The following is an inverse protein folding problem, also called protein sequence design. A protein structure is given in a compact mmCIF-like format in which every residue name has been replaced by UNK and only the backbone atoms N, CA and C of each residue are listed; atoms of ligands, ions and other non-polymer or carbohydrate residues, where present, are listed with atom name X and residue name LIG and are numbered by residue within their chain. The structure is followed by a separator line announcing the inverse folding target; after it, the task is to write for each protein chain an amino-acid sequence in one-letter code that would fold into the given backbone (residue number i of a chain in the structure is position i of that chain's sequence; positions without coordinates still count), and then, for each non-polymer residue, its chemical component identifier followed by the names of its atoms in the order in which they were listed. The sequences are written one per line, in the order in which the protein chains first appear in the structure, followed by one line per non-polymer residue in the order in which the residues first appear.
data_IF_841266256888
#
_entry.id   IF_841266256888
#
_cell.length_a   1.000
_cell.length_b   1.000
_cell.length_c   1.000
_cell.angle_alpha   90.00
_cell.angle_beta   90.00
_cell.angle_gamma   90.00
#
_symmetry.space_group_name_H-M   'P 1'
#
loop_
_entity.id
_entity.type
_entity.pdbx_description
1 polymer ?
#
# COMPACT_ATOMS: atom_id res chain seq x y z
N UNK A 1 16.18 -7.84 15.23
CA UNK A 1 16.26 -7.62 13.96
C UNK A 1 15.49 -6.95 13.32
N UNK A 2 15.82 -5.24 13.30
CA UNK A 2 14.93 -4.52 13.21
C UNK A 2 15.73 -3.02 12.28
N UNK A 3 17.01 -3.35 11.84
CA UNK A 3 17.48 -2.10 10.76
C UNK A 3 17.84 -1.91 9.54
N UNK A 4 17.91 -3.37 8.92
CA UNK A 4 17.75 -3.41 7.56
C UNK A 4 16.21 -3.19 6.72
N UNK A 5 15.41 -3.18 7.52
CA UNK A 5 14.20 -2.52 6.25
C UNK A 5 13.29 -1.29 6.18
N UNK A 6 14.00 -0.53 7.07
CA UNK A 6 14.00 0.84 7.28
C UNK A 6 15.12 1.54 6.39
N UNK A 7 16.22 1.22 5.91
CA UNK A 7 17.76 0.99 5.24
C UNK A 7 16.81 1.54 3.82
N UNK A 8 16.52 0.19 3.56
CA UNK A 8 16.18 0.55 2.39
C UNK A 8 15.46 1.48 2.11
N UNK A 9 13.64 1.64 2.43
CA UNK A 9 12.59 2.50 2.19
C UNK A 9 13.41 3.99 2.42
N UNK A 10 13.95 4.16 3.33
CA UNK A 10 14.64 5.42 4.20
C UNK A 10 15.67 6.33 2.72
N UNK A 11 16.78 5.33 2.29
CA UNK A 11 17.20 5.32 1.00
C UNK A 11 16.60 5.35 -0.26
N UNK A 12 15.19 4.92 -0.03
CA UNK A 12 14.30 5.12 -1.29
C UNK A 12 13.99 6.54 -1.05
N UNK A 13 13.39 7.05 -0.01
CA UNK A 13 12.43 8.42 0.19
C UNK A 13 13.24 9.95 0.06
N UNK A 14 15.21 9.23 -0.05
CA UNK A 14 15.81 10.17 -0.60
C UNK A 14 16.09 10.33 -1.95
N UNK A 15 15.32 9.18 -3.07
CA UNK A 15 16.73 9.29 -4.06
C UNK A 15 15.41 9.85 -5.09
N UNK A 16 14.17 10.11 -4.55
CA UNK A 16 13.17 11.07 -5.34
C UNK A 16 12.33 9.20 -6.45
N UNK A 17 11.04 9.58 -6.58
CA UNK A 17 10.62 8.12 -7.23
C UNK A 17 10.53 6.91 -6.37
N UNK A 18 9.79 7.45 -4.94
CA UNK A 18 9.15 6.32 -4.31
C UNK A 18 8.26 6.11 -4.50
N UNK A 19 7.51 4.38 -3.94
CA UNK A 19 5.80 4.38 -3.76
C UNK A 19 5.06 4.82 -2.78
N UNK A 20 6.21 6.22 -1.97
CA UNK A 20 5.24 7.35 -1.03
C UNK A 20 5.13 8.32 -1.95
N UNK A 21 5.27 8.36 -2.74
CA UNK A 21 5.40 10.01 -3.73
C UNK A 21 4.47 9.76 -4.75
N UNK A 22 3.63 10.22 -5.47
CA UNK A 22 2.68 10.09 -6.36
C UNK A 22 3.04 11.73 -7.14
N UNK A 23 2.53 11.87 -8.63
CA UNK A 23 2.37 12.60 -9.69
C UNK A 23 0.99 13.22 -8.84
N UNK A 24 1.18 14.74 -8.92
CA UNK A 24 0.26 15.28 -8.43
C UNK A 24 -0.93 15.30 -9.41
N UNK A 25 -2.31 15.23 -9.06
CA UNK A 25 -3.67 15.23 -9.38
C UNK A 25 -3.61 13.38 -9.55
N UNK A 26 -2.87 12.49 -9.44
CA UNK A 26 -3.35 11.05 -9.22
C UNK A 26 -3.19 10.77 -7.90
N UNK A 27 -4.15 11.41 -7.09
CA UNK A 27 -4.79 11.16 -5.86
C UNK A 27 -5.81 10.06 -5.69
N UNK A 28 -6.34 9.83 -6.70
CA UNK A 28 -7.82 9.01 -7.05
C UNK A 28 -7.40 8.10 -6.76
N UNK A 29 -5.82 7.68 -7.40
CA UNK A 29 -5.82 6.38 -7.69
C UNK A 29 -4.83 5.71 -6.15
N UNK A 30 -5.06 6.54 -5.04
CA UNK A 30 -4.15 6.21 -4.03
C UNK A 30 -5.19 5.37 -3.13
N UNK A 31 -4.48 4.17 -3.18
CA UNK A 31 -5.28 2.68 -2.58
C UNK A 31 -5.71 3.13 -1.00
N UNK A 32 -7.19 2.39 -0.52
CA UNK A 32 -8.15 2.95 0.41
C UNK A 32 -7.52 2.23 1.37
N UNK A 33 -8.03 3.10 2.86
CA UNK A 33 -7.33 2.42 3.90
C UNK A 33 -8.79 1.44 4.62
N UNK A 34 -8.72 0.65 5.49
CA UNK A 34 -9.89 0.54 6.18
C UNK A 34 -9.87 0.82 7.31
N UNK A 35 -10.89 0.78 8.05
CA UNK A 35 -11.04 1.08 9.82
C UNK A 35 -10.12 0.69 10.44
N UNK A 36 -9.58 -0.55 10.21
CA UNK A 36 -8.75 -1.51 11.77
C UNK A 36 -7.00 -0.94 10.72
N UNK A 37 -6.64 -0.66 9.63
CA UNK A 37 -5.85 0.17 9.43
C UNK A 37 -5.66 1.41 9.95
N UNK A 38 -6.67 2.56 9.79
CA UNK A 38 -6.69 4.09 10.17
C UNK A 38 -6.54 3.70 11.52
N UNK A 39 -7.14 2.85 12.26
CA UNK A 39 -6.97 2.86 13.69
C UNK A 39 -5.37 2.62 14.46
N UNK A 40 -4.69 1.31 13.71
CA UNK A 40 -3.52 0.95 13.94
C UNK A 40 -2.77 2.61 13.94
N UNK A 41 -2.77 2.99 12.63
CA UNK A 41 -1.93 4.52 12.63
C UNK A 41 -1.82 5.32 13.33
N UNK A 42 -3.22 5.42 14.10
CA UNK A 42 -3.47 6.55 15.01
C UNK A 42 -3.02 6.49 16.34
N UNK A 43 -3.08 4.97 16.82
CA UNK A 43 -2.80 4.42 18.06
C UNK A 43 -0.92 4.70 17.76
N UNK A 44 -0.02 4.35 16.70
CA UNK A 44 0.88 4.72 16.34
C UNK A 44 1.52 6.07 16.13
N UNK A 45 0.31 6.83 16.33
CA UNK A 45 0.52 8.65 16.65
C UNK A 45 0.43 9.66 15.20
N UNK A 46 -0.49 8.59 13.73
CA UNK A 46 -0.70 9.26 13.03
C UNK A 46 -2.30 10.25 13.35
N UNK A 47 -2.81 10.87 12.62
CA UNK A 47 -3.71 12.55 13.17
C UNK A 47 -4.90 12.57 12.00
N UNK A 48 -5.70 13.11 12.32
CA UNK A 48 -6.30 13.71 11.05
C UNK A 48 -5.90 14.26 9.62
N UNK A 49 -5.11 14.79 10.02
CA UNK A 49 -3.31 15.63 8.86
C UNK A 49 -3.50 14.21 7.94
N UNK A 50 -3.08 13.37 8.67
CA UNK A 50 -2.39 12.23 7.72
C UNK A 50 -3.95 11.46 6.64
N UNK A 51 -4.95 11.71 6.78
CA UNK A 51 -5.81 11.26 6.14
C UNK A 51 -6.84 11.91 5.14
N UNK A 52 -7.26 11.76 4.16
CA UNK A 52 -8.01 12.02 3.19
C UNK A 52 -9.28 11.14 3.28
N UNK A 53 -10.54 12.16 3.38
CA UNK A 53 -11.45 11.41 2.87
C UNK A 53 -11.86 11.81 1.41
N UNK A 54 -12.24 10.56 0.58
CA UNK A 54 -12.31 10.70 -0.96
C UNK A 54 -13.30 10.10 -1.26
N UNK A 55 -14.39 10.92 -2.11
CA UNK A 55 -15.30 10.04 -3.41
C UNK A 55 -14.80 9.55 -4.19
N UNK A 56 -15.70 8.53 -4.01
CA UNK A 56 -15.45 7.05 -4.68
C UNK A 56 -15.53 7.44 -6.40
N UNK A 57 -14.25 7.33 -7.01
CA UNK A 57 -14.72 7.85 -8.68
C UNK A 57 -14.62 6.22 -9.49
N UNK A 58 -14.76 6.54 -10.48
CA UNK A 58 -15.10 4.69 -11.37
C UNK A 58 -13.73 4.91 -11.57
N UNK A 59 -12.61 5.13 -12.15
CA UNK A 59 -11.32 4.92 -12.40
C UNK A 59 -10.77 4.47 -10.97
N UNK A 60 -11.29 5.18 -9.48
CA UNK A 60 -10.72 4.25 -8.40
C UNK A 60 -11.02 3.17 -8.44
N UNK A 61 -12.64 2.55 -8.39
CA UNK A 61 -13.19 1.63 -8.40
C UNK A 61 -12.80 0.55 -9.70
N UNK A 62 -12.74 1.13 -11.22
CA UNK A 62 -11.80 0.09 -12.39
C UNK A 62 -10.77 -0.28 -11.62
N UNK A 63 -9.63 0.62 -11.36
CA UNK A 63 -8.31 0.41 -10.66
C UNK A 63 -8.43 -1.03 -9.77
N UNK A 64 -8.91 -0.73 -8.54
CA UNK A 64 -9.30 -1.51 -7.50
C UNK A 64 -9.84 -3.13 -8.38
N UNK A 65 -10.78 -3.14 -8.82
CA UNK A 65 -11.24 -4.34 -9.72
C UNK A 65 -10.22 -5.12 -10.97
N UNK A 66 -9.41 -3.82 -11.19
CA UNK A 66 -8.62 -4.93 -11.91
C UNK A 66 -7.53 -5.97 -11.05
N UNK A 67 -7.32 -5.23 -9.87
CA UNK A 67 -6.28 -5.19 -8.50
C UNK A 67 -7.31 -6.74 -8.41
N UNK A 68 -8.24 -6.98 -8.05
CA UNK A 68 -8.91 -8.34 -7.46
C UNK A 68 -9.25 -9.16 -8.26
N UNK A 69 -9.28 -8.84 -9.61
CA UNK A 69 -9.79 -9.40 -10.91
C UNK A 69 -11.38 -10.06 -10.58
N UNK A 70 -11.35 -11.19 -10.30
CA UNK A 70 -12.82 -11.94 -10.24
C UNK A 70 -13.48 -11.76 -9.37
N UNK A 71 -13.23 -10.56 -8.22
CA UNK A 71 -13.79 -10.20 -7.48
C UNK A 71 -14.62 -8.44 -7.27
N UNK A 72 -14.25 -8.25 -8.54
CA UNK A 72 -14.93 -7.13 -9.04
C UNK A 72 -16.11 -6.36 -8.63
N UNK A 73 -16.81 -8.01 -8.88
CA UNK A 73 -18.50 -7.54 -8.38
C UNK A 73 -18.21 -7.18 -6.32
N UNK A 74 -17.43 -7.20 -5.70
CA UNK A 74 -17.38 -7.64 -4.64
C UNK A 74 -16.93 -6.09 -4.29
N UNK A 75 -15.63 -5.48 -4.91
CA UNK A 75 -15.59 -4.25 -4.89
C UNK A 75 -16.04 -3.40 -5.10
N UNK A 76 -16.91 -3.33 -6.28
CA UNK A 76 -18.32 -2.17 -6.75
C UNK A 76 -19.47 -1.89 -5.26
N UNK A 77 -19.38 -3.01 -4.62
CA UNK A 77 -20.31 -2.65 -3.35
C UNK A 77 -19.38 -2.60 -2.69
N UNK A 78 -18.50 -2.79 -2.20
CA UNK A 78 -17.55 -2.15 -0.86
C UNK A 78 -17.61 -0.88 -1.25
N UNK A 79 -17.21 -0.26 -2.66
CA UNK A 79 -17.00 1.20 -2.95
C UNK A 79 -18.19 1.52 -3.95
N UNK A 80 -19.32 2.17 -3.71
CA UNK A 80 -20.39 2.64 -4.66
C UNK A 80 -20.50 3.85 -4.87
N UNK A 81 -20.32 4.16 -6.16
CA UNK A 81 -20.55 5.26 -6.29
C UNK A 81 -20.39 7.05 -5.70
N UNK A 82 -21.83 6.86 -5.40
CA UNK A 82 -22.16 7.39 -3.82
C UNK A 82 -21.40 7.67 -2.66
N UNK A 83 -20.46 6.50 -2.20
CA UNK A 83 -19.63 6.50 -1.55
C UNK A 83 -18.41 6.93 -1.38
N UNK A 84 -17.76 7.53 -0.13
CA UNK A 84 -16.24 7.34 0.09
C UNK A 84 -15.59 6.68 0.43
N UNK A 85 -14.15 6.75 0.49
CA UNK A 85 -13.26 6.06 1.17
C UNK A 85 -11.90 6.96 1.79
N UNK A 86 -11.56 6.25 2.91
CA UNK A 86 -10.43 6.78 3.13
C UNK A 86 -9.15 6.59 2.60
N UNK A 87 -8.22 7.28 2.51
CA UNK A 87 -6.59 7.39 1.89
C UNK A 87 -5.64 8.26 2.38
N UNK A 88 -4.65 7.80 2.49
CA UNK A 88 -3.34 8.87 2.80
C UNK A 88 -3.30 9.62 2.51
N UNK A 89 -3.20 10.65 3.21
CA UNK A 89 -2.73 12.12 2.67
C UNK A 89 -1.68 12.54 2.15
N UNK A 90 -1.61 13.36 0.80
CA UNK A 90 -0.56 13.67 0.12
C UNK A 90 -0.45 15.44 0.31
N UNK A 91 0.91 15.52 0.40
CA UNK A 91 1.34 17.19 -0.08
C UNK A 91 1.04 17.40 -1.27
N UNK A 92 0.95 19.02 -1.35
CA UNK A 92 0.60 19.72 -2.78
C UNK A 92 1.80 18.76 -3.89
N UNK A 93 3.33 18.95 -3.34
CA UNK A 93 4.03 18.09 -3.99
C UNK A 93 3.97 16.54 -4.65
N UNK A 94 2.78 16.04 -4.04
CA UNK A 94 2.25 14.59 -4.20
C UNK A 94 2.80 13.77 -3.26
N UNK A 95 3.85 14.01 -2.38
CA UNK A 95 4.44 13.12 -1.17
C UNK A 95 3.60 13.14 -0.12
N UNK A 96 3.80 11.58 0.10
CA UNK A 96 2.77 11.18 1.47
C UNK A 96 2.93 11.67 2.73
N UNK A 97 1.96 12.29 3.45
CA UNK A 97 2.02 13.31 4.90
C UNK A 97 2.63 12.71 5.68
N UNK A 98 2.97 10.86 5.46
CA UNK A 98 4.01 10.28 6.79
C UNK A 98 5.11 10.47 6.24
N UNK A 99 5.83 10.66 5.14
CA UNK A 99 7.11 10.89 4.54
C UNK A 99 7.68 11.55 5.66
N UNK A 100 8.63 10.91 6.47
CA UNK A 100 10.02 12.26 7.29
C UNK A 100 11.29 11.89 5.79
N UNK A 101 12.04 12.46 6.48
CA UNK A 101 13.56 12.60 6.45
C UNK A 101 14.07 11.17 6.18
N UNK A 102 13.83 10.30 7.26
CA UNK A 102 14.30 9.01 7.17
C UNK A 102 13.31 7.83 6.78
N UNK A 103 12.64 8.36 5.96
CA UNK A 103 11.68 7.29 5.34
C UNK A 103 10.84 7.85 6.47
N UNK A 104 9.36 6.43 6.00
CA UNK A 104 7.79 6.78 6.77
C UNK A 104 8.30 6.92 8.19
N UNK A 105 7.03 7.80 8.95
CA UNK A 105 7.28 8.12 10.50
C UNK A 105 6.51 6.87 11.10
N UNK A 106 5.85 6.12 10.33
CA UNK A 106 4.95 5.19 10.89
C UNK A 106 6.05 3.79 11.23
N UNK A 107 5.80 3.39 12.34
CA UNK A 107 6.81 1.61 12.63
C UNK A 107 5.63 0.70 11.46
N UNK A 108 6.82 -0.35 11.17
CA UNK A 108 6.42 -0.89 10.12
C UNK A 108 4.61 -1.59 10.51
N UNK A 109 4.85 -2.38 11.48
CA UNK A 109 3.60 -2.72 12.03
C UNK A 109 2.34 -1.86 11.74
N UNK A 110 2.33 -0.79 11.68
CA UNK A 110 1.61 0.32 11.96
C UNK A 110 0.94 0.62 10.55
N UNK A 111 2.06 0.46 9.33
CA UNK A 111 1.93 1.11 8.40
C UNK A 111 0.62 0.35 7.32
N UNK A 112 0.02 0.65 6.27
CA UNK A 112 -1.13 0.36 5.72
C UNK A 112 -0.79 -1.18 5.43
N UNK A 113 -1.81 -2.36 5.11
CA UNK A 113 -1.64 -3.27 4.43
C UNK A 113 -1.12 -3.19 2.95
N UNK A 114 -1.24 -2.05 2.26
CA UNK A 114 -0.75 -2.30 1.00
C UNK A 114 0.21 -1.26 1.13
N UNK A 115 0.88 -0.49 1.76
CA UNK A 115 2.47 -0.33 2.07
C UNK A 115 3.10 -0.69 2.26
N UNK A 116 3.05 -2.40 3.07
CA UNK A 116 3.64 -3.41 3.74
C UNK A 116 4.24 -4.71 2.63
N UNK A 117 3.12 -4.40 1.77
CA UNK A 117 2.63 -5.59 0.29
C UNK A 117 3.37 -5.10 -0.77
N UNK A 118 4.05 -4.05 -0.47
CA UNK A 118 4.30 -3.42 -1.86
C UNK A 118 5.46 -3.43 -1.96
N UNK A 119 6.42 -3.88 -3.06
CA UNK A 119 5.68 -4.09 -4.47
C UNK A 119 5.23 -5.44 -5.20
N UNK A 120 4.67 -5.90 -3.56
CA UNK A 120 4.11 -7.49 -4.05
C UNK A 120 2.83 -7.18 -4.29
N UNK A 121 1.89 -8.43 -4.50
CA UNK A 121 0.23 -8.28 -4.90
C UNK A 121 0.46 -10.13 -4.97
N UNK A 122 -0.88 -10.77 -4.45
CA UNK A 122 -1.45 -11.70 -5.53
C UNK A 122 -2.49 -11.53 -5.83
N UNK A 123 -2.74 -12.11 -7.46
CA UNK A 123 -3.54 -12.45 -8.10
C UNK A 123 -4.09 -13.86 -8.28
N UNK A 124 -5.15 -14.35 -8.25
CA UNK A 124 -5.60 -16.01 -8.56
C UNK A 124 -4.80 -16.75 -7.98
N UNK A 125 -4.52 -16.73 -6.34
CA UNK A 125 -3.80 -17.53 -5.95
C UNK A 125 -1.96 -17.35 -6.23
N UNK A 126 -1.72 -16.97 -6.87
CA UNK A 126 -0.03 -16.40 -7.62
C UNK A 126 0.13 -15.47 -7.25
N UNK A 127 1.65 -14.95 -6.64
CA UNK A 127 2.29 -13.63 -6.27
C UNK A 127 3.02 -13.10 -7.11
N UNK A 128 2.76 -12.51 -7.27
CA UNK A 128 3.11 -11.27 -8.06
C UNK A 128 3.57 -10.03 -7.76
N UNK A 129 4.49 -9.14 -8.22
CA UNK A 129 4.78 -7.58 -8.26
C UNK A 129 5.12 -6.89 -9.10
N UNK A 130 4.56 -5.61 -8.95
CA UNK A 130 4.30 -4.11 -9.91
C UNK A 130 5.89 -4.11 -10.07
N UNK A 131 5.89 -3.78 -11.48
CA UNK A 131 7.47 -3.52 -11.84
C UNK A 131 7.01 -2.01 -11.90
N UNK A 132 8.45 -1.57 -11.18
CA UNK A 132 8.50 -0.30 -11.16
C UNK A 132 9.84 0.14 -10.92
N UNK A 133 10.08 0.74 -12.23
CA UNK A 133 11.36 1.36 -12.72
C UNK A 133 12.37 2.58 -12.10
N UNK A 134 11.65 2.82 -10.74
CA UNK A 134 12.22 4.08 -9.47
C UNK A 134 12.26 3.11 -8.87
N UNK A 135 11.80 1.88 -8.64
CA UNK A 135 11.91 1.09 -7.19
C UNK A 135 12.99 0.39 -6.90
N UNK A 136 13.93 1.13 -6.06
CA UNK A 136 15.57 0.69 -6.02
C UNK A 136 15.50 -0.87 -5.17
N UNK A 137 14.42 -1.28 -4.28
CA UNK A 137 14.61 -2.49 -4.57
C UNK A 137 14.47 -3.34 -5.33
N UNK A 138 13.82 -2.89 -6.80
CA UNK A 138 13.76 -3.96 -7.31
C UNK A 138 15.07 -4.23 -8.67
N UNK A 139 15.67 -2.54 -8.76
CA UNK A 139 17.17 -2.50 -8.86
C UNK A 139 18.21 -3.23 -8.84
N UNK A 140 18.16 -3.12 -7.25
CA UNK A 140 19.49 -4.52 -6.41
C UNK A 140 18.93 -5.10 -6.72
N UNK A 141 17.66 -6.03 -6.35
CA UNK A 141 17.44 -7.66 -6.14
C UNK A 141 17.56 -8.02 -8.29
N UNK A 142 18.28 -9.61 -7.52
CA UNK A 142 18.62 -10.73 -8.17
C UNK A 142 17.06 -11.55 -8.43
N UNK A 143 15.84 -10.87 -8.89
CA UNK A 143 15.30 -11.49 -8.65
C UNK A 143 13.94 -11.81 -7.54
N UNK A 144 12.89 -12.64 -7.35
CA UNK A 144 11.86 -12.20 -6.44
C UNK A 144 12.35 -12.90 -4.74
N UNK A 145 13.41 -13.45 -4.79
CA UNK A 145 13.45 -14.39 -3.33
C UNK A 145 14.75 -13.00 -3.05
N UNK A 146 15.54 -12.55 -3.59
CA UNK A 146 15.97 -10.95 -3.02
C UNK A 146 15.29 -10.12 -2.89
N UNK A 147 14.26 -9.72 -3.92
CA UNK A 147 13.48 -8.50 -3.80
C UNK A 147 12.74 -8.34 -2.28
N UNK A 148 12.45 -10.26 -1.58
CA UNK A 148 11.70 -10.55 -1.01
C UNK A 148 12.39 -10.35 0.45
N UNK A 149 14.18 -10.50 0.35
CA UNK A 149 14.89 -10.46 1.48
C UNK A 149 15.49 -9.27 1.84
N UNK A 150 15.46 -8.11 0.97
CA UNK A 150 15.90 -7.00 0.83
C UNK A 150 14.62 -6.04 1.56
N UNK A 151 13.59 -7.02 1.84
CA UNK A 151 12.18 -5.80 2.04
C UNK A 151 12.06 -6.73 3.35
N UNK A 152 12.88 -7.72 3.85
CA UNK A 152 12.76 -8.44 5.14
C UNK A 152 11.33 -9.08 4.95
N UNK A 153 11.00 -9.80 3.87
CA UNK A 153 10.01 -10.14 3.65
C UNK A 153 10.03 -11.74 3.44
N UNK A 154 9.15 -12.74 3.51
CA UNK A 154 8.90 -13.96 2.99
C UNK A 154 7.59 -14.46 1.99
N UNK A 155 7.54 -15.32 1.65
CA UNK A 155 6.15 -15.96 0.85
C UNK A 155 5.05 -15.60 1.96
N UNK A 156 5.61 -16.13 3.11
CA UNK A 156 4.58 -16.53 4.20
C UNK A 156 3.72 -14.87 4.44
N UNK A 157 4.59 -14.16 4.55
CA UNK A 157 4.23 -12.58 4.97
C UNK A 157 3.55 -12.04 4.40
N UNK A 158 4.08 -12.23 2.97
CA UNK A 158 3.12 -11.52 1.50
C UNK A 158 1.47 -11.78 1.96
N UNK A 159 1.43 -13.38 2.23
CA UNK A 159 0.25 -14.22 1.96
C UNK A 159 -0.57 -13.62 3.05
N UNK A 160 -0.42 -13.50 4.52
CA UNK A 160 -0.60 -13.23 5.95
C UNK A 160 -1.03 -11.73 5.44
N UNK A 161 -0.32 -10.99 5.13
CA UNK A 161 -0.80 -9.55 4.76
C UNK A 161 -1.52 -9.64 3.61
N UNK A 162 -1.81 -10.22 2.86
CA UNK A 162 -2.68 -10.09 1.82
C UNK A 162 -4.00 -10.77 2.11
N UNK A 163 -4.10 -11.67 3.34
CA UNK A 163 -5.30 -11.98 4.12
C UNK A 163 -5.75 -11.15 5.30
N UNK A 164 -4.92 -10.71 5.61
CA UNK A 164 -5.26 -9.56 6.60
C UNK A 164 -5.81 -8.14 5.85
N UNK A 165 -5.22 -8.09 4.71
CA UNK A 165 -6.21 -7.00 4.10
C UNK A 165 -7.36 -7.72 3.55
N UNK A 166 -7.74 -8.71 3.26
CA UNK A 166 -8.88 -9.36 2.51
C UNK A 166 -10.10 -9.17 4.03
N UNK A 167 -9.47 -9.38 4.90
CA UNK A 167 -10.27 -9.82 5.92
C UNK A 167 -11.04 -8.29 6.99
N UNK A 168 -9.81 -7.51 6.65
CA UNK A 168 -10.56 -6.24 6.65
C UNK A 168 -11.33 -5.23 6.08
N UNK A 169 -11.50 -6.15 4.98
CA UNK A 169 -12.41 -5.74 4.05
C UNK A 169 -14.18 -6.40 3.69
N UNK A 170 -13.93 -7.23 4.59
CA UNK A 170 -14.44 -8.73 4.86
C UNK A 170 -14.71 -9.56 3.15
N UNK A 171 -13.98 -9.08 2.74
CA UNK A 171 -13.50 -10.23 1.11
C UNK A 171 -13.23 -11.92 1.91
N UNK A 172 -13.73 -12.48 0.86
CA UNK A 172 -13.54 -14.22 1.34
C UNK A 172 -12.17 -14.43 1.51
N UNK A 173 -11.67 -15.47 2.13
CA UNK A 173 -10.09 -15.87 2.11
C UNK A 173 -9.82 -16.20 1.24
N UNK A 174 -9.00 -15.88 0.34
CA UNK A 174 -8.19 -16.47 -1.19
C UNK A 174 -7.59 -18.26 -1.16
N UNK A 175 -7.81 -18.90 -1.49
CA UNK A 175 -7.93 -20.26 -1.39
C UNK A 175 -6.21 -20.70 -2.04
#
# INVERSE_FOLDING_TARGET
MTDTQNHVCARCAAESGTCCTLEPGLEEYCFPLSAEERAAMEEAGARERHFCRQANTSAFVDNLCRLFGAEAGRIRALFPASGFHDRLAVTKAGACALLGRQGCRLPRSARPYYCRLYPFWIRDGRQLYFQFSQCMAQKEAAGTAALLSSLGLSNADILDLYQRLRRAWALPENA
#
